data_IF_997845006431
#
_entry.id   IF_997845006431
#
_cell.length_a   1.000
_cell.length_b   1.000
_cell.length_c   1.000
_cell.angle_alpha   90.00
_cell.angle_beta   90.00
_cell.angle_gamma   90.00
#
_symmetry.space_group_name_H-M   'P 1'
#
loop_
_entity.id
_entity.type
_entity.pdbx_description
1 polymer ?
#
# COMPACT_ATOMS: atom_id res chain seq x y z
N UNK A 1 -29.83 -14.15 -23.93
CA UNK A 1 -28.90 -14.67 -25.07
C UNK A 1 -29.30 -13.08 -26.16
N UNK A 2 -30.03 -12.97 -26.72
CA UNK A 2 -30.44 -11.99 -28.03
C UNK A 2 -29.78 -10.19 -27.36
N UNK A 3 -30.12 -10.38 -26.33
CA UNK A 3 -29.87 -8.98 -25.64
C UNK A 3 -28.50 -8.84 -25.72
N UNK A 4 -27.29 -9.98 -24.82
CA UNK A 4 -25.98 -10.11 -24.46
C UNK A 4 -25.40 -9.96 -25.70
N UNK A 5 -25.99 -10.43 -26.98
CA UNK A 5 -25.43 -10.36 -28.54
C UNK A 5 -25.05 -9.32 -29.02
N UNK A 6 -26.00 -8.14 -29.20
CA UNK A 6 -26.25 -6.78 -29.29
C UNK A 6 -25.33 -6.30 -28.31
N UNK A 7 -25.23 -6.49 -27.00
CA UNK A 7 -24.33 -5.27 -26.48
C UNK A 7 -22.69 -6.37 -26.47
N UNK A 8 -22.28 -6.93 -26.80
CA UNK A 8 -21.09 -7.54 -27.03
C UNK A 8 -20.79 -7.72 -27.94
N UNK A 9 -21.38 -7.37 -29.12
CA UNK A 9 -21.22 -7.51 -30.72
C UNK A 9 -20.88 -9.23 -31.23
N UNK A 10 -20.79 -9.06 -32.23
CA UNK A 10 -21.36 -10.68 -33.32
C UNK A 10 -19.86 -11.58 -32.80
N UNK A 11 -18.62 -11.25 -32.71
CA UNK A 11 -17.52 -11.76 -32.15
C UNK A 11 -17.79 -12.94 -30.35
N UNK A 12 -18.36 -12.39 -29.73
CA UNK A 12 -19.10 -13.21 -28.56
C UNK A 12 -19.49 -14.15 -28.84
N UNK A 13 -19.05 -15.43 -27.77
CA UNK A 13 -19.77 -16.76 -28.12
C UNK A 13 -20.83 -16.54 -26.92
N UNK A 14 -22.08 -16.68 -26.87
CA UNK A 14 -23.01 -16.69 -25.74
C UNK A 14 -23.42 -18.26 -25.40
N UNK A 15 -23.21 -18.59 -24.51
CA UNK A 15 -23.86 -19.67 -23.72
C UNK A 15 -24.77 -19.52 -22.54
N UNK A 16 -25.62 -20.15 -22.36
CA UNK A 16 -26.56 -20.78 -21.64
C UNK A 16 -26.17 -21.94 -20.77
N UNK A 17 -25.97 -21.62 -18.99
CA UNK A 17 -24.95 -22.27 -18.40
C UNK A 17 -25.80 -21.91 -16.85
N UNK A 18 -25.39 -22.96 -15.86
CA UNK A 18 -25.29 -22.48 -14.34
C UNK A 18 -24.15 -22.84 -13.78
N UNK A 19 -23.62 -21.62 -13.05
CA UNK A 19 -22.69 -21.37 -12.65
C UNK A 19 -22.83 -22.88 -11.30
N UNK A 20 -23.46 -23.40 -11.04
CA UNK A 20 -22.99 -24.80 -10.34
C UNK A 20 -22.88 -26.06 -11.04
N UNK A 21 -22.71 -25.79 -12.31
CA UNK A 21 -22.20 -26.77 -13.45
C UNK A 21 -22.00 -26.54 -14.79
N UNK A 22 -20.74 -25.18 -14.78
CA UNK A 22 -20.23 -25.09 -16.42
C UNK A 22 -20.43 -25.46 -17.21
N UNK A 23 -21.18 -25.22 -18.26
CA UNK A 23 -21.40 -26.26 -19.35
C UNK A 23 -19.47 -25.98 -20.02
N UNK A 24 -18.48 -26.28 -19.62
CA UNK A 24 -16.98 -25.79 -20.66
C UNK A 24 -16.06 -26.98 -19.73
N UNK A 25 -15.30 -28.08 -20.67
CA UNK A 25 -14.45 -28.60 -20.39
C UNK A 25 -13.49 -27.66 -19.11
N UNK A 26 -12.56 -28.79 -19.18
CA UNK A 26 -11.51 -27.85 -18.15
C UNK A 26 -10.35 -27.41 -18.16
N UNK A 27 -9.94 -26.22 -17.63
CA UNK A 27 -8.57 -25.63 -18.18
C UNK A 27 -8.63 -25.22 -19.48
N UNK A 28 -9.82 -24.99 -20.07
CA UNK A 28 -10.16 -23.92 -21.56
C UNK A 28 -9.97 -22.20 -21.36
N UNK A 29 -10.19 -21.81 -20.11
CA UNK A 29 -10.30 -20.50 -20.29
C UNK A 29 -9.17 -19.52 -19.51
N UNK A 30 -8.22 -18.19 -20.27
CA UNK A 30 -7.55 -17.74 -19.67
C UNK A 30 -7.51 -16.72 -18.24
N UNK A 31 -8.75 -16.60 -18.06
CA UNK A 31 -9.67 -15.59 -17.20
C UNK A 31 -11.13 -15.80 -17.25
N UNK A 32 -11.65 -15.63 -15.66
CA UNK A 32 -12.92 -15.00 -15.84
C UNK A 32 -13.67 -13.86 -14.98
N UNK A 33 -14.39 -13.29 -15.41
CA UNK A 33 -15.01 -12.10 -14.75
C UNK A 33 -16.75 -12.65 -14.51
N UNK A 34 -16.63 -12.38 -12.77
CA UNK A 34 -18.26 -12.16 -12.95
C UNK A 34 -18.47 -11.07 -11.92
N UNK A 35 -19.60 -10.14 -12.37
CA UNK A 35 -19.98 -9.21 -12.20
C UNK A 35 -21.41 -9.15 -12.11
N UNK A 36 -21.62 -8.59 -10.56
CA UNK A 36 -23.74 -8.62 -10.14
C UNK A 36 -24.17 -9.97 -10.34
N UNK A 37 -23.29 -11.39 -9.97
CA UNK A 37 -23.97 -12.33 -10.43
C UNK A 37 -23.93 -13.53 -9.45
N UNK A 38 -22.85 -13.22 -8.89
CA UNK A 38 -22.41 -14.68 -7.32
C UNK A 38 -23.81 -14.50 -6.66
N UNK A 39 -24.32 -13.03 -6.11
CA UNK A 39 -24.65 -13.06 -5.62
C UNK A 39 -26.40 -13.88 -5.41
N UNK A 40 -26.84 -14.26 -6.78
CA UNK A 40 -27.99 -14.81 -7.20
C UNK A 40 -27.86 -16.57 -7.09
N UNK A 41 -26.81 -16.74 -6.47
CA UNK A 41 -26.25 -18.62 -6.75
C UNK A 41 -26.59 -19.15 -5.22
N UNK A 42 -27.61 -20.10 -5.04
CA UNK A 42 -27.45 -20.72 -4.23
C UNK A 42 -26.12 -21.02 -3.41
N UNK A 43 -25.21 -22.53 -4.16
CA UNK A 43 -24.17 -22.51 -3.72
C UNK A 43 -22.83 -22.16 -4.43
N UNK A 44 -22.47 -21.02 -3.53
CA UNK A 44 -21.50 -20.36 -4.51
C UNK A 44 -19.88 -20.93 -4.06
N UNK A 45 -19.62 -22.22 -2.96
CA UNK A 45 -18.77 -22.91 -2.98
C UNK A 45 -18.63 -23.57 -4.28
N UNK A 46 -19.58 -24.76 -4.51
CA UNK A 46 -19.96 -24.85 -5.77
C UNK A 46 -19.51 -24.41 -7.11
N UNK A 47 -20.38 -23.01 -7.42
CA UNK A 47 -20.00 -22.26 -8.27
C UNK A 47 -18.43 -21.82 -8.69
N UNK A 48 -17.91 -21.52 -7.34
CA UNK A 48 -16.59 -21.07 -7.41
C UNK A 48 -15.56 -22.22 -7.68
N UNK A 49 -15.94 -23.59 -7.13
CA UNK A 49 -14.93 -24.65 -7.98
C UNK A 49 -15.30 -24.80 -9.36
N UNK A 50 -16.71 -24.88 -10.00
CA UNK A 50 -16.69 -24.86 -11.30
C UNK A 50 -16.28 -23.49 -12.13
N UNK A 51 -16.42 -22.41 -11.66
CA UNK A 51 -15.23 -21.22 -12.31
C UNK A 51 -13.76 -21.46 -11.74
N UNK A 52 -13.43 -22.25 -11.10
CA UNK A 52 -11.71 -22.93 -10.76
C UNK A 52 -11.43 -23.73 -11.62
N UNK A 53 -12.37 -25.17 -12.70
CA UNK A 53 -12.35 -26.02 -13.14
C UNK A 53 -12.03 -25.76 -14.45
N UNK A 54 -12.76 -24.40 -15.00
CA UNK A 54 -12.83 -24.44 -16.31
C UNK A 54 -11.66 -23.40 -16.69
N UNK A 55 -11.04 -22.80 -15.88
CA UNK A 55 -9.64 -22.12 -15.91
C UNK A 55 -8.18 -22.87 -15.88
N UNK A 56 -7.80 -22.67 -16.97
CA UNK A 56 -6.29 -22.64 -16.53
C UNK A 56 -5.25 -22.72 -15.42
N UNK A 57 -4.53 -23.62 -15.24
CA UNK A 57 -3.97 -23.88 -14.00
C UNK A 57 -3.36 -22.20 -13.30
N UNK A 58 -2.73 -21.10 -13.87
CA UNK A 58 -2.41 -19.87 -14.03
C UNK A 58 -3.32 -19.05 -14.07
N UNK A 59 -4.75 -19.11 -14.72
CA UNK A 59 -5.51 -18.07 -14.85
C UNK A 59 -6.18 -17.50 -13.63
N UNK A 60 -7.04 -16.48 -13.54
CA UNK A 60 -7.42 -15.60 -12.64
C UNK A 60 -8.90 -15.46 -12.94
N UNK A 61 -9.62 -15.12 -11.79
CA UNK A 61 -10.84 -14.72 -11.51
C UNK A 61 -11.06 -13.55 -10.80
N UNK A 62 -12.16 -12.39 -11.75
CA UNK A 62 -12.20 -11.26 -10.90
C UNK A 62 -13.66 -11.09 -10.48
N UNK A 63 -14.43 -11.06 -9.64
CA UNK A 63 -15.64 -11.17 -8.48
C UNK A 63 -15.59 -9.65 -8.22
N UNK A 64 -17.06 -9.20 -8.68
CA UNK A 64 -17.40 -7.59 -8.68
C UNK A 64 -18.88 -7.63 -8.12
N UNK A 65 -18.95 -8.11 -6.92
CA UNK A 65 -20.77 -8.25 -6.28
C UNK A 65 -21.10 -7.04 -4.97
N UNK A 66 -22.18 -7.00 -5.16
CA UNK A 66 -23.46 -6.27 -4.09
C UNK A 66 -22.63 -7.17 -2.42
N UNK A 67 -22.36 -6.26 -1.61
CA UNK A 67 -21.65 -6.63 -0.05
C UNK A 67 -23.08 -6.02 0.68
N UNK A 68 -22.15 -6.07 1.76
CA UNK A 68 -22.90 -5.93 3.16
C UNK A 68 -24.20 -4.87 2.72
N UNK A 69 -25.27 -5.29 3.30
CA UNK A 69 -26.43 -4.74 3.31
C UNK A 69 -27.23 -4.53 1.61
N UNK A 70 -27.03 -5.33 1.20
CA UNK A 70 -27.58 -5.30 -0.71
C UNK A 70 -28.76 -6.17 -0.03
N UNK A 71 -28.92 -7.21 0.66
CA UNK A 71 -30.10 -8.05 0.74
C UNK A 71 -31.44 -7.13 1.30
N UNK A 72 -31.17 -6.22 2.33
CA UNK A 72 -31.75 -5.53 3.46
C UNK A 72 -31.95 -4.34 2.33
N UNK A 73 -31.95 -4.01 1.37
CA UNK A 73 -32.23 -2.67 0.18
C UNK A 73 -33.80 -2.83 -0.42
N UNK A 74 -34.37 -2.08 -0.19
CA UNK A 74 -35.93 -2.03 -0.68
C UNK A 74 -36.10 -2.26 -2.23
N UNK A 75 -35.30 -2.25 -2.97
CA UNK A 75 -35.40 -2.58 -4.09
C UNK A 75 -35.04 -3.88 -4.42
N UNK A 76 -33.97 -4.80 -3.53
CA UNK A 76 -33.52 -6.16 -3.75
C UNK A 76 -35.09 -6.96 -2.99
N UNK A 77 -35.83 -6.64 -1.61
CA UNK A 77 -36.90 -7.26 -1.39
C UNK A 77 -37.88 -7.01 -2.58
N UNK A 78 -38.24 -6.24 -3.14
CA UNK A 78 -39.47 -6.33 -4.41
C UNK A 78 -39.13 -7.05 -5.07
N UNK A 79 -37.40 -6.88 -5.88
CA UNK A 79 -36.80 -8.39 -6.62
C UNK A 79 -37.19 -9.62 -6.09
N UNK A 80 -37.10 -9.95 -4.85
CA UNK A 80 -37.22 -11.19 -4.19
C UNK A 80 -38.78 -11.74 -4.24
N UNK A 81 -39.61 -10.48 -3.57
CA UNK A 81 -41.22 -10.86 -3.48
C UNK A 81 -41.61 -11.04 -5.08
N UNK A 82 -41.32 -10.24 -5.92
CA UNK A 82 -42.11 -10.00 -7.46
C UNK A 82 -41.35 -11.14 -8.58
N UNK A 83 -40.17 -11.30 -8.17
CA UNK A 83 -39.44 -11.90 -9.42
C UNK A 83 -39.24 -13.60 -8.65
N UNK A 84 -38.97 -13.86 -7.41
CA UNK A 84 -38.72 -15.06 -6.78
C UNK A 84 -37.12 -15.47 -6.99
N UNK A 85 -36.29 -14.20 -7.40
CA UNK A 85 -34.82 -14.13 -7.27
C UNK A 85 -34.31 -14.44 -5.76
N UNK A 86 -33.39 -14.89 -6.16
CA UNK A 86 -32.44 -14.70 -4.52
C UNK A 86 -31.51 -13.39 -4.57
N UNK A 87 -31.69 -12.38 -3.82
CA UNK A 87 -30.69 -11.67 -3.64
C UNK A 87 -30.29 -11.52 -2.06
N UNK A 88 -28.80 -11.93 -1.74
CA UNK A 88 -27.97 -11.85 -0.57
C UNK A 88 -26.84 -10.96 -0.65
N UNK A 89 -26.39 -11.16 0.40
CA UNK A 89 -25.33 -10.61 0.68
C UNK A 89 -23.74 -11.20 0.35
N UNK A 90 -22.75 -10.34 -0.41
CA UNK A 90 -21.32 -11.22 -0.33
C UNK A 90 -20.65 -10.38 0.41
N UNK A 91 -20.42 -11.44 1.79
CA UNK A 91 -19.21 -11.19 2.49
C UNK A 91 -17.71 -11.37 2.15
N UNK A 92 -17.11 -10.40 1.86
CA UNK A 92 -16.14 -10.32 1.37
C UNK A 92 -15.04 -11.19 1.95
N UNK A 93 -14.92 -11.33 3.38
CA UNK A 93 -14.01 -12.52 4.07
C UNK A 93 -14.66 -13.81 3.82
N UNK A 94 -15.84 -14.23 3.64
CA UNK A 94 -16.54 -15.60 3.40
C UNK A 94 -15.94 -15.99 1.53
N UNK A 95 -16.30 -15.09 0.85
CA UNK A 95 -15.97 -15.03 -0.17
C UNK A 95 -13.94 -15.61 -0.48
N UNK A 96 -13.27 -14.53 0.13
CA UNK A 96 -12.20 -15.06 0.02
C UNK A 96 -11.54 -16.31 0.40
N UNK A 97 -11.98 -16.95 1.58
CA UNK A 97 -12.02 -18.19 2.21
C UNK A 97 -12.78 -19.08 1.14
N UNK A 98 -13.77 -19.23 0.57
CA UNK A 98 -14.69 -19.93 -0.62
C UNK A 98 -13.70 -19.83 -1.90
N UNK A 99 -13.23 -18.90 -2.02
CA UNK A 99 -11.81 -19.22 -3.45
C UNK A 99 -10.90 -20.13 -3.28
N UNK A 100 -10.45 -19.44 -1.79
CA UNK A 100 -8.99 -20.52 -1.30
C UNK A 100 -9.43 -21.90 -1.60
N UNK A 101 -10.55 -22.17 -1.03
CA UNK A 101 -11.36 -23.81 -0.88
C UNK A 101 -11.64 -24.12 -2.09
N UNK A 102 -12.25 -23.11 -3.11
CA UNK A 102 -12.25 -24.12 -4.57
C UNK A 102 -10.96 -24.36 -5.33
N UNK A 103 -9.53 -23.63 -4.71
CA UNK A 103 -8.63 -24.04 -5.00
C UNK A 103 -7.49 -22.91 -5.66
N UNK A 104 -7.93 -21.60 -5.24
CA UNK A 104 -6.95 -20.45 -5.51
C UNK A 104 -6.28 -20.07 -4.59
N UNK A 105 -5.02 -20.19 -4.95
CA UNK A 105 -3.84 -19.82 -4.05
C UNK A 105 -3.73 -18.29 -3.46
N UNK A 106 -3.82 -17.61 -4.51
CA UNK A 106 -3.65 -15.85 -4.14
C UNK A 106 -4.98 -15.22 -4.30
N UNK A 107 -5.55 -14.69 -3.32
CA UNK A 107 -6.99 -14.25 -3.15
C UNK A 107 -6.65 -12.67 -2.44
N UNK A 108 -7.32 -11.85 -3.41
CA UNK A 108 -6.79 -10.12 -2.79
C UNK A 108 -8.46 -9.68 -3.31
N UNK A 109 -8.85 -8.58 -2.26
CA UNK A 109 -9.42 -7.52 -2.33
C UNK A 109 -9.39 -6.56 -2.75
N UNK A 110 -10.10 -5.62 -3.51
CA UNK A 110 -9.54 -4.32 -4.34
C UNK A 110 -10.49 -3.49 -3.87
N UNK A 111 -10.30 -2.28 -3.23
CA UNK A 111 -11.40 -1.07 -3.41
C UNK A 111 -11.40 -0.79 -4.29
N UNK A 112 -12.99 -0.32 -4.58
CA UNK A 112 -13.80 -0.20 -5.82
C UNK A 112 -14.70 1.54 -4.96
N UNK A 113 -14.13 2.56 -5.11
CA UNK A 113 -14.93 3.80 -4.78
C UNK A 113 -15.95 3.93 -5.39
N UNK A 114 -16.78 4.32 -5.08
CA UNK A 114 -18.19 4.62 -6.28
C UNK A 114 -19.82 4.84 -5.12
N UNK A 115 -20.09 6.34 -5.46
CA UNK A 115 -19.28 7.35 -5.99
C UNK A 115 -17.79 8.04 -5.63
N UNK A 116 -17.40 8.22 -6.70
CA UNK A 116 -15.64 9.25 -6.40
C UNK A 116 -16.63 10.04 -5.17
N UNK A 117 -15.11 10.10 -4.16
CA UNK A 117 -15.22 11.09 -2.93
C UNK A 117 -14.30 12.20 -3.53
N UNK A 118 -15.91 13.23 -2.90
CA UNK A 118 -15.69 14.73 -3.44
C UNK A 118 -14.70 15.46 -2.21
N UNK A 119 -14.18 15.61 -2.44
CA UNK A 119 -14.26 16.76 -0.86
C UNK A 119 -14.27 17.94 -1.50
N UNK A 120 -14.84 18.74 -0.92
CA UNK A 120 -14.98 20.68 -0.88
C UNK A 120 -13.40 21.11 -0.71
N UNK A 121 -13.21 22.10 -1.17
CA UNK A 121 -12.25 23.14 -1.02
C UNK A 121 -11.77 23.51 0.70
N UNK A 122 -12.70 23.18 1.27
CA UNK A 122 -11.64 23.32 3.15
C UNK A 122 -10.91 21.77 3.45
N UNK A 123 -12.23 20.82 2.84
CA UNK A 123 -11.24 19.49 3.59
C UNK A 123 -10.31 19.78 2.60
N UNK A 124 -9.99 19.65 1.27
CA UNK A 124 -9.16 19.47 0.91
C UNK A 124 -7.98 20.44 1.00
N UNK A 125 -8.37 21.46 1.59
CA UNK A 125 -6.90 22.34 2.00
C UNK A 125 -6.64 21.32 3.56
N UNK A 126 -7.34 20.98 4.61
CA UNK A 126 -7.40 20.50 5.34
C UNK A 126 -6.25 19.00 5.46
N UNK A 127 -6.51 18.28 4.24
CA UNK A 127 -5.69 17.31 3.42
C UNK A 127 -4.16 17.78 3.26
N UNK A 128 -4.13 18.93 2.66
CA UNK A 128 -2.88 18.98 2.04
C UNK A 128 -2.21 19.89 3.37
N UNK A 129 -2.41 19.96 4.40
CA UNK A 129 -1.87 20.23 5.59
C UNK A 129 -1.02 19.16 6.24
N UNK A 130 -1.48 18.39 6.17
CA UNK A 130 -0.99 17.10 6.96
C UNK A 130 -0.05 16.55 6.60
N UNK A 131 1.05 17.15 7.04
CA UNK A 131 2.94 16.52 7.21
C UNK A 131 2.69 15.10 7.51
N UNK A 132 3.88 14.19 7.00
CA UNK A 132 3.51 12.49 6.88
C UNK A 132 4.43 12.35 8.02
N UNK A 133 3.74 11.42 8.76
CA UNK A 133 3.76 11.05 10.08
C UNK A 133 5.15 10.52 10.33
N UNK A 134 5.53 11.56 10.90
CA UNK A 134 6.90 11.27 11.09
C UNK A 134 7.52 9.59 12.22
N UNK A 135 8.37 9.56 12.26
CA UNK A 135 8.33 8.04 12.86
C UNK A 135 7.70 7.70 14.30
N UNK A 136 7.68 8.49 14.90
CA UNK A 136 7.56 8.69 16.36
C UNK A 136 5.84 8.83 16.72
N UNK A 137 5.20 7.80 16.99
CA UNK A 137 3.96 7.93 17.39
C UNK A 137 3.42 8.59 18.58
N UNK A 138 2.68 9.73 19.24
CA UNK A 138 2.64 9.58 20.27
C UNK A 138 1.34 8.76 20.90
N UNK A 139 1.70 9.14 22.69
CA UNK A 139 0.79 8.03 23.20
C UNK A 139 -0.57 8.47 22.94
N UNK A 140 -1.04 9.01 22.29
CA UNK A 140 -2.69 10.03 21.92
C UNK A 140 -3.27 8.72 20.81
N UNK A 141 -2.53 8.24 20.16
CA UNK A 141 -2.58 7.08 19.06
C UNK A 141 -3.25 5.73 19.44
N UNK A 142 -2.02 5.71 20.54
CA UNK A 142 -2.59 4.22 21.15
C UNK A 142 -3.49 4.32 22.27
N UNK A 143 -3.97 5.43 22.75
CA UNK A 143 -4.95 5.54 23.70
C UNK A 143 -6.13 5.81 23.15
N UNK A 144 -6.49 6.38 22.07
CA UNK A 144 -7.71 6.41 20.93
C UNK A 144 -7.83 4.89 20.35
N UNK A 145 -6.73 4.41 20.02
CA UNK A 145 -7.41 2.73 19.40
C UNK A 145 -7.49 2.12 20.37
N UNK A 146 -6.49 2.22 21.87
CA UNK A 146 -7.19 1.81 23.31
C UNK A 146 -8.75 2.39 23.98
N UNK A 147 -9.59 3.16 23.51
CA UNK A 147 -10.88 3.64 23.89
C UNK A 147 -11.84 2.80 22.84
N UNK A 148 -11.32 2.65 21.97
CA UNK A 148 -12.37 1.63 20.77
C UNK A 148 -11.92 0.26 20.99
N UNK A 149 -11.39 -0.25 21.20
CA UNK A 149 -10.90 -1.70 22.09
C UNK A 149 -11.85 -2.10 23.10
N UNK A 150 -12.15 -1.07 23.95
CA UNK A 150 -12.76 -1.03 24.98
C UNK A 150 -14.38 -1.08 24.88
N UNK A 151 -14.72 -0.72 23.45
CA UNK A 151 -16.21 -1.15 23.40
C UNK A 151 -16.33 -2.52 22.91
N UNK A 152 -15.52 -3.47 22.79
CA UNK A 152 -15.40 -4.77 22.25
C UNK A 152 -15.51 -5.58 23.35
N UNK A 153 -16.48 -6.05 24.30
CA UNK A 153 -17.02 -6.59 25.18
C UNK A 153 -16.12 -6.76 26.51
N UNK A 154 -16.75 -7.23 27.68
CA UNK A 154 -16.41 -7.29 29.09
C UNK A 154 -15.25 -8.24 29.33
N UNK A 155 -14.79 -9.63 28.40
CA UNK A 155 -13.38 -10.10 28.87
C UNK A 155 -11.72 -9.86 28.66
N UNK A 156 -12.15 -8.82 27.50
CA UNK A 156 -10.76 -8.56 27.45
C UNK A 156 -10.16 -7.89 28.36
N UNK A 157 -11.03 -6.90 28.93
CA UNK A 157 -10.29 -5.77 30.23
C UNK A 157 -8.95 -6.58 30.86
N UNK A 158 -9.15 -7.63 31.65
CA UNK A 158 -8.60 -8.41 32.48
C UNK A 158 -7.00 -8.21 32.01
N UNK A 159 -6.77 -9.20 30.21
CA UNK A 159 -5.81 -9.58 30.16
C UNK A 159 -5.05 -8.54 29.30
N UNK A 160 -5.39 -6.93 29.12
CA UNK A 160 -5.37 -5.68 28.74
C UNK A 160 -4.66 -4.88 29.90
N UNK A 161 -5.08 -4.68 30.98
CA UNK A 161 -4.27 -4.42 31.82
C UNK A 161 -3.20 -5.08 33.07
N UNK A 162 -3.56 -6.75 32.47
CA UNK A 162 -2.14 -7.45 33.03
C UNK A 162 -0.43 -7.39 32.41
N UNK A 163 -1.03 -6.79 30.96
CA UNK A 163 0.19 -6.58 29.77
C UNK A 163 0.74 -5.26 30.49
N UNK A 164 -0.06 -4.62 30.90
CA UNK A 164 0.39 -2.62 30.64
C UNK A 164 1.13 -2.77 32.10
N UNK A 165 0.86 -3.19 33.41
CA UNK A 165 1.71 -3.60 34.56
C UNK A 165 2.94 -3.80 34.51
N UNK A 166 2.93 -4.83 33.19
CA UNK A 166 4.80 -5.21 32.91
C UNK A 166 5.79 -4.20 31.97
N UNK A 167 4.82 -2.91 32.11
CA UNK A 167 5.70 -2.64 30.22
C UNK A 167 6.08 -0.80 30.47
N UNK A 168 5.71 -0.73 32.26
CA UNK A 168 6.33 0.50 32.72
C UNK A 168 7.13 0.56 33.81
N UNK A 169 8.80 0.58 33.32
CA UNK A 169 9.90 1.55 34.61
C UNK A 169 9.93 2.80 34.31
N UNK A 170 10.01 3.53 34.90
CA UNK A 170 10.49 5.05 34.91
C UNK A 170 9.83 6.09 34.75
N UNK A 171 8.60 6.64 35.52
CA UNK A 171 8.51 8.31 35.44
C UNK A 171 8.97 8.78 37.32
N UNK A 172 10.16 9.27 37.15
CA UNK A 172 10.66 9.46 38.39
C UNK A 172 11.78 10.38 38.09
N UNK A 173 11.53 11.43 37.47
CA UNK A 173 12.43 12.82 37.99
C UNK A 173 11.76 13.50 36.35
N UNK A 174 10.97 14.61 36.32
CA UNK A 174 11.03 16.06 35.67
C UNK A 174 10.01 17.07 36.28
N UNK A 175 10.31 17.67 37.68
CA UNK A 175 9.63 18.65 37.82
C UNK A 175 10.11 19.01 39.38
N UNK A 176 11.08 20.47 38.87
CA UNK A 176 11.53 21.34 39.77
C UNK A 176 12.31 22.21 39.32
N UNK A 177 11.57 23.43 39.08
CA UNK A 177 11.66 24.78 38.56
C UNK A 177 10.18 25.63 38.54
N UNK A 178 10.61 26.59 39.86
CA UNK A 178 9.62 27.78 39.74
C UNK A 178 10.13 29.20 38.83
N UNK A 179 9.53 29.94 38.34
CA UNK A 179 9.64 31.39 38.28
C UNK A 179 9.38 32.34 37.21
N UNK A 180 8.40 33.19 37.14
CA UNK A 180 8.12 34.66 37.27
C UNK A 180 7.43 35.10 36.11
N UNK A 181 6.70 36.25 36.73
CA UNK A 181 5.45 37.27 35.97
C UNK A 181 6.01 37.56 34.91
N UNK A 182 4.92 38.12 34.17
CA UNK A 182 4.89 39.74 33.73
C UNK A 182 3.67 40.22 32.80
N UNK A 183 3.08 41.30 32.80
CA UNK A 183 1.48 41.59 32.46
C UNK A 183 1.29 42.26 30.91
N UNK A 184 0.13 41.79 31.01
CA UNK A 184 -1.02 42.63 29.72
C UNK A 184 -0.53 42.89 28.54
N UNK A 185 -0.79 42.85 27.05
CA UNK A 185 -2.39 44.02 27.00
C UNK A 185 -2.54 43.36 25.31
N UNK A 186 -3.73 43.75 25.30
CA UNK A 186 -4.96 43.56 23.88
C UNK A 186 -4.44 42.84 22.67
N UNK A 187 -5.66 42.33 21.99
CA UNK A 187 -6.37 41.96 20.72
C UNK A 187 -7.39 41.66 20.76
N UNK A 188 -8.78 41.58 19.87
CA UNK A 188 -9.41 41.15 19.24
C UNK A 188 -10.01 39.50 19.90
N UNK A 189 -11.30 39.79 19.57
CA UNK A 189 -12.76 38.51 19.97
C UNK A 189 -11.82 37.18 18.71
N UNK A 190 -11.64 35.97 19.16
CA UNK A 190 -11.58 34.91 18.60
C UNK A 190 -12.52 34.36 17.92
N UNK A 191 -11.78 35.03 16.76
CA UNK A 191 -12.21 34.14 15.48
C UNK A 191 -12.26 32.46 15.86
N UNK A 192 -13.33 32.09 15.95
CA UNK A 192 -13.46 30.24 16.08
C UNK A 192 -12.86 29.96 14.75
N UNK A 193 -10.71 29.46 15.80
CA UNK A 193 -10.15 28.90 14.89
C UNK A 193 -10.69 27.18 14.19
N UNK A 194 -10.74 26.84 13.18
CA UNK A 194 -11.20 25.90 12.62
C UNK A 194 -10.93 24.89 13.97
N UNK A 195 -10.92 24.10 13.98
CA UNK A 195 -10.67 22.84 15.24
C UNK A 195 -10.07 21.55 13.60
N UNK A 196 -8.68 21.94 14.08
CA UNK A 196 -8.34 20.79 12.85
C UNK A 196 -8.32 19.24 13.61
N UNK A 197 -8.98 18.30 13.26
CA UNK A 197 -8.76 17.05 13.68
C UNK A 197 -7.23 16.61 13.23
N UNK A 198 -6.98 15.90 14.37
CA UNK A 198 -5.49 15.66 14.27
C UNK A 198 -5.22 14.81 13.27
N UNK A 199 -3.98 14.59 12.60
CA UNK A 199 -3.92 13.71 11.63
C UNK A 199 -4.18 12.08 11.02
N UNK A 200 -4.21 11.70 12.55
CA UNK A 200 -4.13 10.45 13.10
C UNK A 200 -5.92 10.04 12.86
N UNK A 201 -6.66 11.02 13.09
CA UNK A 201 -7.99 10.88 12.99
C UNK A 201 -9.10 11.16 11.56
N UNK A 202 -7.87 12.05 10.26
CA UNK A 202 -8.11 11.95 9.27
C UNK A 202 -7.90 11.09 8.43
N UNK A 203 -6.43 10.44 8.71
CA UNK A 203 -5.67 8.56 8.22
C UNK A 203 -6.81 7.54 8.73
N UNK A 204 -7.78 7.70 9.96
CA UNK A 204 -8.41 6.76 10.61
C UNK A 204 -9.60 6.76 9.75
N UNK A 205 -10.20 7.68 9.48
CA UNK A 205 -11.10 8.67 8.73
C UNK A 205 -11.45 7.41 7.22
N UNK A 206 -10.51 7.88 6.69
CA UNK A 206 -10.07 7.56 5.47
C UNK A 206 -10.06 5.99 5.05
N UNK A 207 -9.20 5.42 6.03
CA UNK A 207 -9.52 3.40 5.91
C UNK A 207 -10.16 3.08 6.78
N UNK A 208 -11.45 3.57 7.48
CA UNK A 208 -12.85 3.19 7.92
C UNK A 208 -13.53 3.48 6.76
N UNK A 209 -13.31 4.69 5.80
CA UNK A 209 -14.33 4.94 3.96
C UNK A 209 -14.11 3.72 3.03
N UNK A 210 -12.18 3.21 3.24
CA UNK A 210 -12.10 2.58 2.24
C UNK A 210 -12.38 1.16 2.74
N UNK A 211 -12.79 1.07 3.87
CA UNK A 211 -13.25 -0.46 4.68
C UNK A 211 -14.50 -0.32 4.57
N UNK A 212 -15.40 0.65 4.42
CA UNK A 212 -16.62 0.60 4.07
C UNK A 212 -17.23 0.52 2.65
N UNK A 213 -15.92 0.72 1.84
CA UNK A 213 -16.48 0.36 0.25
C UNK A 213 -16.20 -0.75 -0.23
N UNK A 214 -14.92 -1.34 0.05
CA UNK A 214 -14.64 -2.96 0.64
C UNK A 214 -15.94 -3.68 0.81
N UNK A 215 -16.49 -3.11 1.91
CA UNK A 215 -17.21 -3.77 2.67
C UNK A 215 -18.60 -3.91 2.17
N UNK A 216 -19.34 -2.85 1.25
CA UNK A 216 -20.57 -2.59 0.45
C UNK A 216 -20.12 -2.91 -1.07
N UNK A 217 -18.67 -3.13 -1.47
CA UNK A 217 -18.56 -3.72 -2.86
C UNK A 217 -17.35 -4.20 -3.34
N UNK A 218 -17.32 -5.23 -2.35
CA UNK A 218 -16.43 -6.02 -2.74
C UNK A 218 -15.87 -6.58 -3.98
N UNK A 219 -14.42 -6.02 -5.00
CA UNK A 219 -14.15 -6.36 -5.60
C UNK A 219 -12.99 -7.37 -5.48
N UNK A 220 -13.34 -8.66 -6.01
CA UNK A 220 -12.52 -9.97 -5.40
C UNK A 220 -11.24 -10.15 -6.73
N UNK A 221 -10.13 -10.54 -6.31
CA UNK A 221 -9.23 -11.28 -7.63
C UNK A 221 -8.36 -12.31 -7.25
N UNK A 222 -8.93 -13.47 -7.40
CA UNK A 222 -8.52 -14.49 -7.06
C UNK A 222 -7.32 -15.48 -8.44
N UNK A 223 -6.81 -15.60 -7.69
CA UNK A 223 -5.47 -16.31 -8.89
C UNK A 223 -5.39 -17.83 -8.27
N UNK A 224 -5.25 -18.63 -9.66
CA UNK A 224 -4.67 -20.31 -9.07
C UNK A 224 -3.46 -20.41 -9.11
N UNK A 225 -2.56 -19.70 -9.51
CA UNK A 225 -1.31 -19.64 -8.94
C UNK A 225 -0.45 -18.66 -7.96
N UNK A 226 0.70 -19.14 -7.05
CA UNK A 226 1.30 -18.10 -6.56
C UNK A 226 1.38 -17.06 -7.25
N UNK A 227 1.18 -15.70 -6.14
CA UNK A 227 1.39 -14.49 -6.51
C UNK A 227 3.16 -14.36 -6.60
N UNK A 228 3.59 -14.08 -7.74
CA UNK A 228 5.20 -13.75 -7.66
C UNK A 228 5.32 -12.47 -7.33
N UNK A 229 6.03 -11.78 -5.83
CA UNK A 229 5.96 -10.57 -5.08
C UNK A 229 6.68 -9.59 -6.51
N UNK A 230 6.23 -8.88 -6.16
CA UNK A 230 6.89 -7.46 -7.25
C UNK A 230 6.85 -6.43 -6.26
N UNK A 231 7.31 -5.11 -6.23
CA UNK A 231 7.98 -4.46 -5.66
C UNK A 231 6.16 -3.21 -5.43
N UNK A 232 5.11 -3.90 -6.33
CA UNK A 232 4.18 -3.19 -5.86
C UNK A 232 3.46 -3.22 -4.38
N UNK A 233 3.77 -4.56 -4.08
CA UNK A 233 3.47 -5.54 -3.15
C UNK A 233 4.57 -6.36 -2.79
N UNK A 234 5.86 -5.64 -1.94
CA UNK A 234 7.18 -6.38 -1.99
C UNK A 234 6.96 -7.58 -0.81
N UNK A 235 7.99 -8.50 -1.28
CA UNK A 235 7.96 -9.57 -0.34
C UNK A 235 9.34 -9.56 0.59
N UNK A 236 10.56 -9.87 0.19
CA UNK A 236 11.87 -9.39 0.72
C UNK A 236 12.67 -8.66 0.02
N UNK A 237 12.30 -6.79 0.20
CA UNK A 237 13.31 -6.02 -0.75
C UNK A 237 14.85 -5.92 -0.07
N UNK A 238 15.32 -6.95 -0.86
CA UNK A 238 17.24 -6.83 -0.47
C UNK A 238 17.92 -6.55 -1.71
N UNK A 239 18.95 -5.67 -1.59
CA UNK A 239 19.94 -5.33 -2.89
C UNK A 239 21.19 -5.18 -2.37
N UNK A 240 22.03 -6.15 -2.62
CA UNK A 240 23.42 -6.05 -2.87
C UNK A 240 24.07 -4.85 -3.37
N UNK A 241 24.69 -3.83 -2.93
CA UNK A 241 25.29 -2.58 -3.69
C UNK A 241 26.94 -2.69 -4.59
N UNK A 242 27.34 -2.70 -5.63
CA UNK A 242 29.03 -3.26 -5.00
C UNK A 242 29.41 -1.72 -5.96
N UNK A 243 30.12 -1.15 -5.95
CA UNK A 243 30.92 0.27 -6.71
C UNK A 243 32.53 0.05 -6.98
N UNK A 244 32.61 0.29 -7.95
CA UNK A 244 34.18 -0.22 -8.72
C UNK A 244 35.25 0.74 -8.08
N UNK A 245 34.81 2.00 -7.65
CA UNK A 245 35.64 2.54 -6.48
C UNK A 245 35.63 3.42 -5.63
N UNK A 246 36.55 2.92 -4.66
CA UNK A 246 35.95 2.92 -3.28
C UNK A 246 36.18 4.03 -2.82
N UNK A 247 36.50 5.27 -3.16
CA UNK A 247 36.48 6.75 -2.93
C UNK A 247 36.43 7.35 -4.39
N UNK A 248 35.86 8.63 -4.57
CA UNK A 248 35.41 9.69 -5.48
C UNK A 248 36.13 10.53 -5.19
N UNK A 249 36.79 11.26 -5.95
CA UNK A 249 36.90 12.58 -5.93
C UNK A 249 37.09 13.37 -7.27
N UNK A 250 36.27 14.76 -6.78
CA UNK A 250 35.81 15.14 -7.60
C UNK A 250 36.25 16.83 -7.56
N UNK A 251 35.84 17.86 -8.48
CA UNK A 251 35.95 19.41 -8.12
C UNK A 251 34.66 19.88 -7.50
N UNK A 252 34.72 20.55 -7.07
CA UNK A 252 33.76 21.02 -6.25
C UNK A 252 32.49 21.96 -7.36
N UNK A 253 31.69 21.58 -7.19
CA UNK A 253 29.92 22.14 -7.78
C UNK A 253 29.73 21.43 -8.99
N UNK A 254 30.80 20.41 -9.31
CA UNK A 254 30.77 19.10 -10.69
C UNK A 254 29.77 18.31 -10.61
N UNK A 255 29.48 18.23 -11.99
CA UNK A 255 28.30 16.77 -12.25
C UNK A 255 29.37 15.47 -12.53
N UNK A 256 29.16 14.73 -12.19
CA UNK A 256 29.85 13.44 -12.25
C UNK A 256 29.30 12.21 -12.36
N UNK A 257 29.47 10.99 -13.20
CA UNK A 257 28.79 9.81 -12.97
C UNK A 257 29.27 8.68 -12.43
N UNK A 258 28.78 7.90 -11.71
CA UNK A 258 28.86 6.57 -11.11
C UNK A 258 28.66 5.26 -11.87
N UNK A 259 29.17 4.33 -12.04
CA UNK A 259 28.37 2.92 -12.11
C UNK A 259 28.07 2.01 -11.24
N UNK A 260 27.44 2.33 -10.69
CA UNK A 260 27.21 1.09 -9.32
C UNK A 260 26.15 -0.59 -10.33
N UNK A 261 26.76 -1.52 -9.67
CA UNK A 261 26.35 -2.80 -9.86
C UNK A 261 25.15 -2.80 -8.38
N UNK A 262 24.27 -3.39 -8.83
CA UNK A 262 23.19 -3.60 -8.08
C UNK A 262 23.07 -5.35 -8.34
N UNK A 263 22.51 -5.52 -6.95
CA UNK A 263 22.04 -6.97 -7.25
C UNK A 263 20.58 -7.22 -6.43
N UNK A 264 19.86 -7.85 -7.14
CA UNK A 264 18.50 -8.72 -6.69
C UNK A 264 18.56 -9.93 -5.55
N UNK A 265 18.96 -9.63 -4.06
CA UNK A 265 19.14 -10.79 -3.17
C UNK A 265 18.00 -11.13 -2.63
N UNK A 266 17.15 -10.35 -3.25
CA UNK A 266 15.35 -10.75 -2.23
C UNK A 266 14.68 -11.84 -2.75
N UNK A 267 13.47 -12.12 -2.79
CA UNK A 267 12.43 -12.54 -3.11
C UNK A 267 11.18 -11.69 -4.38
N UNK A 268 11.69 -10.40 -4.27
CA UNK A 268 11.04 -9.76 -5.24
C UNK A 268 11.16 -9.42 -6.74
N UNK A 269 10.53 -9.29 -7.49
CA UNK A 269 11.02 -8.55 -8.84
C UNK A 269 10.71 -7.02 -8.81
N UNK A 270 11.67 -6.57 -8.89
CA UNK A 270 11.84 -5.31 -8.78
C UNK A 270 11.65 -4.74 -10.14
N UNK A 271 10.47 -3.75 -10.31
CA UNK A 271 9.57 -3.05 -11.53
C UNK A 271 10.53 -1.86 -11.80
N UNK A 272 11.04 -1.57 -12.57
CA UNK A 272 11.93 -0.68 -13.24
C UNK A 272 11.00 0.55 -13.90
N UNK A 273 9.66 0.43 -14.75
CA UNK A 273 9.16 1.28 -15.15
C UNK A 273 8.51 2.50 -14.10
N UNK A 274 8.75 3.77 -14.10
CA UNK A 274 8.04 4.35 -13.68
C UNK A 274 7.12 4.37 -13.73
N UNK A 275 5.70 5.04 -12.49
CA UNK A 275 4.48 5.31 -12.54
C UNK A 275 4.16 6.26 -11.26
N UNK A 276 3.40 7.15 -11.55
CA UNK A 276 2.66 8.20 -11.01
C UNK A 276 2.38 8.04 -9.55
N UNK A 277 2.14 6.48 -9.16
CA UNK A 277 2.28 5.97 -7.58
C UNK A 277 2.89 5.29 -7.32
N UNK A 278 3.83 5.29 -7.66
CA UNK A 278 5.23 4.52 -6.75
C UNK A 278 4.80 2.86 -7.25
N UNK A 279 5.53 2.06 -6.69
CA UNK A 279 5.87 0.97 -6.81
C UNK A 279 6.91 0.08 -7.71
N UNK A 280 7.59 1.47 -7.84
CA UNK A 280 8.87 1.10 -9.20
C UNK A 280 10.47 1.28 -8.35
N UNK A 281 11.55 0.42 -8.48
CA UNK A 281 12.51 0.44 -7.94
C UNK A 281 13.61 1.59 -8.63
N UNK A 282 14.47 2.17 -7.68
CA UNK A 282 15.26 3.00 -8.40
C UNK A 282 16.80 3.05 -7.14
N UNK A 283 17.55 3.27 -7.97
CA UNK A 283 19.05 3.56 -6.77
C UNK A 283 18.97 5.17 -6.39
N UNK A 284 18.62 5.17 -5.18
CA UNK A 284 18.90 6.56 -4.25
C UNK A 284 20.17 6.77 -3.83
N UNK A 285 20.89 7.79 -3.73
CA UNK A 285 22.04 8.67 -3.15
C UNK A 285 21.97 9.44 -1.79
N UNK A 286 21.90 9.53 -0.56
CA UNK A 286 22.00 10.89 0.65
C UNK A 286 23.50 11.20 0.44
N UNK A 287 23.77 12.54 0.90
CA UNK A 287 24.99 13.23 0.82
C UNK A 287 25.10 13.19 2.99
N UNK A 288 25.78 12.88 2.98
CA UNK A 288 26.65 12.73 4.75
C UNK A 288 27.61 13.80 4.82
N UNK A 289 27.99 14.33 5.96
CA UNK A 289 29.08 14.75 6.46
C UNK A 289 29.84 13.64 6.82
N UNK A 290 31.29 14.14 7.60
CA UNK A 290 31.97 12.98 7.79
C UNK A 290 31.62 12.10 9.24
N UNK A 291 30.68 13.04 9.99
CA UNK A 291 29.77 12.24 11.10
C UNK A 291 29.22 11.73 10.60
N UNK A 292 28.16 10.99 9.36
CA UNK A 292 27.38 10.50 9.26
C UNK A 292 26.11 11.69 9.41
N UNK A 293 26.27 12.42 9.49
CA UNK A 293 24.69 13.28 9.61
C UNK A 293 24.55 13.76 8.49
N UNK A 294 23.11 13.80 8.20
CA UNK A 294 22.10 13.93 6.77
C UNK A 294 22.37 15.24 6.17
N UNK A 295 22.73 15.56 5.06
CA UNK A 295 23.23 16.68 4.25
C UNK A 295 21.84 16.94 3.85
N UNK A 296 21.58 15.89 2.77
CA UNK A 296 21.10 15.87 1.71
C UNK A 296 20.07 14.70 1.29
N UNK A 297 19.44 14.72 1.50
CA UNK A 297 18.12 13.36 1.30
C UNK A 297 18.20 12.59 0.20
N UNK A 298 17.90 13.57 -0.70
CA UNK A 298 17.52 13.18 -2.27
C UNK A 298 18.59 13.73 -2.95
N UNK A 299 19.95 13.74 -2.84
CA UNK A 299 21.13 14.15 -3.18
C UNK A 299 21.44 13.45 -4.54
N UNK A 300 20.56 12.18 -5.06
CA UNK A 300 20.69 11.81 -6.25
C UNK A 300 19.35 10.09 -6.44
N UNK A 301 19.07 10.19 -7.96
CA UNK A 301 18.07 9.25 -8.13
C UNK A 301 18.80 8.61 -9.35
N UNK A 302 18.56 7.33 -9.72
CA UNK A 302 18.92 6.68 -11.15
C UNK A 302 17.50 5.51 -11.28
N UNK A 303 17.42 5.52 -12.36
CA UNK A 303 15.91 4.58 -12.65
C UNK A 303 17.15 3.34 -13.16
N UNK A 304 16.05 2.16 -12.87
CA UNK A 304 16.59 1.16 -13.57
C UNK A 304 16.41 0.77 -15.27
N UNK A 305 17.15 0.21 -16.10
CA UNK A 305 16.96 0.35 -17.27
C UNK A 305 16.30 -0.57 -18.02
N UNK A 306 15.83 -1.82 -17.00
CA UNK A 306 14.58 -3.18 -17.11
C UNK A 306 14.87 -3.77 -15.79
N UNK A 307 13.31 -4.18 -15.55
CA UNK A 307 13.11 -5.22 -14.48
C UNK A 307 14.16 -5.98 -13.97
N UNK A 308 14.32 -6.04 -12.61
CA UNK A 308 15.52 -7.12 -12.26
C UNK A 308 14.92 -8.35 -11.53
N UNK A 309 14.80 -9.73 -11.73
CA UNK A 309 14.43 -10.95 -11.17
C UNK A 309 15.10 -11.29 -9.96
N UNK A 310 14.88 -11.57 -8.70
CA UNK A 310 15.58 -12.27 -7.98
C UNK A 310 16.65 -13.09 -8.33
N UNK A 311 17.80 -13.09 -7.73
CA UNK A 311 19.26 -13.34 -8.41
C UNK A 311 19.64 -12.65 -9.72
N UNK A 312 18.90 -11.89 -9.98
CA UNK A 312 19.86 -10.96 -11.34
C UNK A 312 20.60 -9.55 -11.01
N UNK A 313 21.44 -9.13 -11.59
CA UNK A 313 21.84 -7.92 -11.42
C UNK A 313 22.18 -7.15 -12.57
N UNK A 314 22.37 -5.69 -12.00
CA UNK A 314 22.05 -4.94 -13.43
C UNK A 314 23.31 -3.45 -13.09
N UNK A 315 23.87 -3.19 -14.22
CA UNK A 315 24.72 -1.58 -13.75
C UNK A 315 23.94 -0.43 -14.10
N UNK A 316 23.72 0.25 -12.77
CA UNK A 316 22.79 1.87 -12.83
C UNK A 316 24.03 2.78 -13.02
N UNK A 317 23.89 3.74 -13.85
CA UNK A 317 24.28 4.71 -13.79
C UNK A 317 23.85 5.87 -13.75
N UNK A 318 24.55 6.32 -12.84
CA UNK A 318 23.87 7.75 -11.55
C UNK A 318 24.33 8.92 -11.55
N UNK A 319 24.23 10.03 -11.92
CA UNK A 319 24.70 11.08 -12.39
C UNK A 319 24.32 11.95 -10.60
N UNK A 320 25.42 12.60 -10.19
CA UNK A 320 25.78 13.32 -9.31
C UNK A 320 26.02 14.69 -9.29
N UNK A 321 25.81 15.72 -8.19
CA UNK A 321 26.59 16.92 -8.65
C UNK A 321 27.54 17.36 -6.77
N UNK A 322 28.35 17.33 -7.07
CA UNK A 322 29.04 17.69 -5.98
C UNK A 322 28.47 19.08 -5.48
N UNK A 323 29.05 18.76 -3.86
CA UNK A 323 29.03 19.92 -3.43
C UNK A 323 29.72 21.48 -3.52
N UNK A 324 29.10 22.40 -3.50
CA UNK A 324 29.91 23.51 -3.92
C UNK A 324 30.99 23.97 -3.04
N UNK A 325 30.89 23.62 -1.83
CA UNK A 325 32.09 23.87 -0.90
C UNK A 325 33.06 22.55 -0.75
N UNK A 326 34.10 22.56 -1.00
CA UNK A 326 35.52 21.96 -1.23
C UNK A 326 35.45 21.25 0.27
N UNK A 327 35.83 19.93 0.72
CA UNK A 327 35.76 19.23 1.80
C UNK A 327 35.62 17.69 1.32
N UNK A 328 35.57 16.91 2.38
CA UNK A 328 35.34 15.72 2.99
C UNK A 328 33.63 15.50 3.17
N UNK A 329 33.19 14.29 2.48
CA UNK A 329 31.68 14.24 2.93
C UNK A 329 31.60 12.61 2.01
N UNK A 330 30.69 11.85 2.75
CA UNK A 330 30.32 10.92 2.33
C UNK A 330 29.14 10.79 1.65
N UNK A 331 29.00 9.29 0.62
CA UNK A 331 27.44 9.53 -0.54
C UNK A 331 27.02 8.06 0.49
N UNK A 332 25.89 7.88 0.64
CA UNK A 332 25.26 6.78 1.07
C UNK A 332 24.44 6.44 0.32
N UNK A 333 24.84 4.72 -0.36
CA UNK A 333 23.74 4.50 -1.55
C UNK A 333 22.98 3.56 -1.10
N UNK A 334 21.92 3.33 -1.86
CA UNK A 334 20.71 2.26 -1.15
C UNK A 334 19.56 1.88 -2.19
N UNK A 335 18.98 1.12 -2.43
CA UNK A 335 18.12 1.26 -3.40
C UNK A 335 16.48 1.51 -2.87
N UNK A 336 15.94 1.94 -3.52
CA UNK A 336 14.43 2.52 -2.65
C UNK A 336 12.96 2.14 -3.89
N UNK A 337 12.36 1.53 -3.18
CA UNK A 337 10.81 1.16 -3.90
C UNK A 337 10.13 2.36 -3.80
N UNK A 338 10.03 2.80 -5.04
CA UNK A 338 9.85 4.62 -4.81
C UNK A 338 8.16 4.31 -4.26
N UNK A 339 7.93 5.37 -3.20
CA UNK A 339 6.79 5.58 -2.50
C UNK A 339 6.46 4.63 -1.73
N UNK A 340 7.46 3.29 -1.55
CA UNK A 340 7.23 2.84 -0.23
C UNK A 340 8.02 2.05 0.38
N UNK A 341 9.37 2.17 0.12
CA UNK A 341 10.55 2.47 1.36
C UNK A 341 11.69 2.41 0.84
N UNK A 342 12.61 3.31 1.75
CA UNK A 342 13.74 2.35 1.58
C UNK A 342 14.45 1.45 1.91
N UNK A 343 15.10 0.87 0.64
CA UNK A 343 15.29 -0.70 1.24
C UNK A 343 16.25 -1.40 2.60
N UNK A 344 16.98 -0.02 3.01
CA UNK A 344 17.40 0.35 4.21
C UNK A 344 16.37 -0.08 5.49
N UNK A 345 15.67 0.25 5.62
CA UNK A 345 14.44 0.82 6.56
C UNK A 345 13.97 -0.78 6.58
N UNK A 346 14.13 -1.78 5.52
CA UNK A 346 13.47 -2.75 5.34
C UNK A 346 14.44 -4.46 5.75
N UNK A 347 15.68 -3.52 5.78
CA UNK A 347 16.94 -4.69 6.78
C UNK A 347 17.74 -4.93 5.56
N UNK A 348 17.89 -4.41 4.67
CA UNK A 348 18.69 -4.10 3.53
C UNK A 348 20.08 -3.61 3.64
N UNK A 349 21.27 -4.10 3.57
CA UNK A 349 22.76 -2.92 3.66
C UNK A 349 22.91 -2.23 2.28
N UNK A 350 22.52 -0.55 2.76
CA UNK A 350 23.03 0.17 2.45
C UNK A 350 24.97 0.44 1.95
N UNK A 351 25.22 1.22 1.05
CA UNK A 351 26.90 1.19 0.73
C UNK A 351 27.59 2.87 0.93
N UNK A 352 28.26 3.12 1.52
CA UNK A 352 28.75 4.41 2.15
C UNK A 352 29.96 4.55 1.56
N UNK A 353 30.01 5.74 0.46
CA UNK A 353 31.24 5.87 -0.14
C UNK A 353 31.74 7.24 0.16
N UNK A 354 33.32 7.32 1.07
CA UNK A 354 34.13 8.45 0.78
C UNK A 354 33.70 9.41 0.16
N UNK A 355 33.91 10.57 -0.35
CA UNK A 355 33.68 11.97 -1.42
C UNK A 355 34.62 13.10 -1.39
N UNK A 356 35.63 13.46 -1.90
CA UNK A 356 36.32 13.67 -1.56
C UNK A 356 36.07 15.15 -2.55
N UNK A 357 35.92 16.24 -2.10
CA UNK A 357 35.27 17.52 -3.26
C UNK A 357 36.95 18.40 -3.17
N UNK A 358 37.18 18.92 -4.11
CA UNK A 358 38.93 19.71 -4.49
C UNK A 358 38.38 20.97 -5.06
N UNK A 359 39.06 22.58 -4.65
CA UNK A 359 38.37 23.65 -5.76
C UNK A 359 38.47 23.53 -6.86
N UNK A 360 37.74 23.96 -7.24
CA UNK A 360 37.68 23.95 -8.69
C UNK A 360 39.06 25.28 -9.15
N UNK A 361 39.81 24.21 -10.43
CA UNK A 361 40.73 24.76 -10.95
C UNK A 361 40.74 26.02 -11.29
#
# INVERSE_FOLDING_TARGET
LRLGQQRLGAGAKLTTGDFESLPFPDGVFDGAICISALHHVPDISRALREIRRVLKKDAGAVFSEPGLGHASQAQSKTEMEELGVLERDIIVTELMDECRDAGFEFVSVHPYLFPPLAYDHELWRSIQQVTQPSTIFSLKTLWQAMVEMTRYGSANRRLAWARLASTIPLLGRVYSGKGARSDRQTRSSPAEKPVRPPDALLCWQSLLTLRHAVEAHPVVVAQAGKRQPDSRRPGILKGQITVSEPIWQVEAGASFRVQVKVENVGDTLWLAEPTSYGGFVTLGAKLLDTENLLIAQDYGRALLGADLAPGETTIVELTLNAPAEPGEYRVKLDMVDECVAWFEHVGSEAVVVPLTVSLSQ
#
